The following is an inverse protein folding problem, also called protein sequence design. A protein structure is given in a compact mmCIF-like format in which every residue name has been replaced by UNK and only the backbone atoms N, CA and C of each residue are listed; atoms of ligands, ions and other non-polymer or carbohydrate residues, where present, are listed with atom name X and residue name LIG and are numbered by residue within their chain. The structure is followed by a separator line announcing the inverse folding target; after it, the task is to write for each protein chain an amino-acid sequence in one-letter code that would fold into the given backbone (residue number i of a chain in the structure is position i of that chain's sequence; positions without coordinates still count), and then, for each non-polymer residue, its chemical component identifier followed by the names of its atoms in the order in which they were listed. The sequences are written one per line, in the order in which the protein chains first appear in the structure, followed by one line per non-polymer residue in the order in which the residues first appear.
data_IF_901468473804
#
_entry.id   IF_901468473804
#
_cell.length_a   1.000
_cell.length_b   1.000
_cell.length_c   1.000
_cell.angle_alpha   90.00
_cell.angle_beta   90.00
_cell.angle_gamma   90.00
#
_symmetry.space_group_name_H-M   'P 1'
#
loop_
_entity.id
_entity.type
_entity.pdbx_description
1 polymer ?
#
# COMPACT_ATOMS: atom_id res chain seq x y z
N UNK A 1 5.72 16.64 -14.33
CA UNK A 1 5.26 15.64 -14.29
C UNK A 1 6.34 14.61 -15.02
N UNK A 2 6.45 13.99 -13.89
CA UNK A 2 7.22 12.29 -14.44
C UNK A 2 5.84 12.13 -15.65
N UNK A 3 6.86 11.92 -17.04
CA UNK A 3 5.77 12.42 -18.13
C UNK A 3 4.56 11.63 -18.68
N UNK A 4 4.23 10.64 -18.06
CA UNK A 4 3.03 9.73 -18.27
C UNK A 4 1.94 9.46 -16.97
N UNK A 5 2.85 10.14 -15.55
CA UNK A 5 1.93 9.60 -14.03
C UNK A 5 1.88 11.09 -13.96
N UNK A 6 0.09 11.25 -13.47
CA UNK A 6 -0.43 11.90 -12.66
C UNK A 6 -0.82 11.47 -11.05
N UNK A 7 0.14 12.34 -10.00
CA UNK A 7 0.38 11.57 -8.89
C UNK A 7 -0.88 12.61 -8.16
N UNK A 8 -2.16 12.19 -7.76
CA UNK A 8 -3.36 12.48 -6.91
C UNK A 8 -3.03 12.13 -5.53
N UNK A 9 -3.04 13.44 -4.30
CA UNK A 9 -3.32 13.71 -2.95
C UNK A 9 -4.34 14.28 -2.92
N UNK A 10 -5.39 13.24 -2.07
CA UNK A 10 -6.98 14.34 -1.84
C UNK A 10 -6.02 15.68 -0.87
N UNK A 11 -7.15 16.63 -1.41
CA UNK A 11 -6.74 17.80 -0.68
C UNK A 11 -5.09 18.21 -0.44
N UNK A 12 -4.71 17.96 -1.75
CA UNK A 12 -3.09 18.19 -1.52
C UNK A 12 -2.37 17.96 -2.97
N UNK A 13 -2.32 19.56 -3.88
CA UNK A 13 -2.26 19.29 -5.14
C UNK A 13 -0.87 20.10 -5.46
N UNK A 14 -0.15 19.69 -6.80
CA UNK A 14 0.93 20.17 -6.84
C UNK A 14 0.68 21.68 -7.38
N UNK A 15 1.48 22.52 -7.23
CA UNK A 15 1.00 24.32 -7.68
C UNK A 15 1.38 24.15 -9.47
N UNK A 16 1.63 22.75 -10.19
CA UNK A 16 1.65 22.74 -11.55
C UNK A 16 0.76 22.08 -12.48
N UNK A 17 0.26 21.29 -11.29
CA UNK A 17 -1.61 20.60 -11.59
C UNK A 17 -2.52 21.80 -10.95
N UNK A 18 -2.37 22.38 -10.04
CA UNK A 18 -3.78 23.75 -10.21
C UNK A 18 -3.07 24.45 -10.86
N UNK A 19 -2.74 24.86 -11.63
CA UNK A 19 -2.40 25.54 -12.83
C UNK A 19 -3.06 25.06 -14.18
N UNK A 20 -2.95 23.88 -14.30
CA UNK A 20 -3.72 23.24 -15.32
C UNK A 20 -5.33 22.74 -14.78
N UNK A 21 -5.62 22.32 -14.04
CA UNK A 21 -6.48 21.63 -13.77
C UNK A 21 -7.18 22.27 -12.01
N UNK A 22 -8.64 22.77 -11.87
CA UNK A 22 -8.89 23.78 -10.69
C UNK A 22 -8.46 22.49 -9.51
N UNK A 23 -8.72 22.59 -8.46
CA UNK A 23 -7.98 21.56 -7.01
C UNK A 23 -9.36 20.75 -6.52
N UNK A 24 -10.61 20.78 -7.06
CA UNK A 24 -11.83 20.54 -7.12
C UNK A 24 -12.13 19.51 -7.98
N UNK A 25 -11.48 19.20 -9.24
CA UNK A 25 -11.30 18.44 -10.46
C UNK A 25 -10.30 17.68 -9.93
N UNK A 26 -9.02 17.93 -9.40
CA UNK A 26 -8.21 17.16 -8.85
C UNK A 26 -8.59 16.08 -7.88
N UNK A 27 -9.34 16.97 -7.09
CA UNK A 27 -10.28 16.07 -5.66
C UNK A 27 -10.63 14.78 -5.87
N UNK A 28 -11.67 15.30 -6.78
CA UNK A 28 -13.29 14.38 -7.55
C UNK A 28 -12.64 13.34 -8.44
N UNK A 29 -11.11 13.82 -9.15
CA UNK A 29 -10.65 12.62 -9.99
C UNK A 29 -10.05 11.66 -8.52
N UNK A 30 -9.68 12.10 -7.82
CA UNK A 30 -8.65 10.99 -6.76
C UNK A 30 -9.88 10.39 -5.74
N UNK A 31 -10.94 10.81 -5.90
CA UNK A 31 -12.10 10.67 -4.84
C UNK A 31 -12.99 9.12 -5.68
N UNK A 32 -13.27 9.50 -7.16
CA UNK A 32 -13.81 8.75 -8.06
C UNK A 32 -12.69 7.28 -8.49
N UNK A 33 -11.29 7.78 -8.24
CA UNK A 33 -10.55 6.70 -8.67
C UNK A 33 -10.41 5.96 -7.09
N UNK A 34 -10.44 6.20 -6.09
CA UNK A 34 -10.23 5.39 -4.73
C UNK A 34 -11.76 4.78 -4.57
N UNK A 35 -12.93 5.44 -4.95
CA UNK A 35 -14.22 4.84 -4.77
C UNK A 35 -14.43 3.29 -6.06
N UNK A 36 -13.62 3.47 -6.96
CA UNK A 36 -13.43 2.71 -8.35
C UNK A 36 -12.85 1.31 -7.65
N UNK A 37 -11.86 1.63 -7.25
CA UNK A 37 -10.47 1.19 -6.76
C UNK A 37 -10.84 -0.16 -5.21
N UNK A 38 -11.73 0.95 -4.61
CA UNK A 38 -11.91 0.10 -3.12
C UNK A 38 -13.69 0.12 -2.85
N UNK A 39 -13.65 -0.89 -1.99
CA UNK A 39 -14.99 -1.22 -1.48
C UNK A 39 -15.37 -1.49 -0.03
N UNK A 40 -15.66 -0.47 -0.10
CA UNK A 40 -15.43 0.31 2.04
C UNK A 40 -17.14 -0.74 2.28
N UNK A 41 -17.59 -1.02 1.53
CA UNK A 41 -19.09 -1.52 1.49
C UNK A 41 -19.27 -3.03 1.78
N UNK A 42 -17.75 -3.45 2.38
CA UNK A 42 -17.77 -4.91 2.77
C UNK A 42 -18.40 -4.37 4.44
N UNK A 43 -19.27 -5.76 4.24
CA UNK A 43 -19.58 -5.63 5.85
C UNK A 43 -18.67 -6.40 6.89
N UNK A 44 -18.57 -5.96 8.08
CA UNK A 44 -18.35 -6.38 9.55
C UNK A 44 -19.22 -6.37 10.18
N UNK A 45 -19.70 -7.91 10.74
CA UNK A 45 -20.67 -8.50 11.54
C UNK A 45 -20.23 -7.72 12.36
N UNK A 46 -21.43 -7.00 13.12
CA UNK A 46 -21.10 -6.37 14.57
C UNK A 46 -20.24 -7.12 16.08
N UNK A 47 -20.99 -8.33 15.82
CA UNK A 47 -20.34 -9.48 17.09
C UNK A 47 -19.17 -9.46 16.91
N UNK A 48 -18.39 -9.77 15.29
CA UNK A 48 -17.31 -10.17 14.61
C UNK A 48 -16.58 -8.81 15.31
N UNK A 49 -16.67 -7.66 15.16
CA UNK A 49 -15.91 -6.56 15.61
C UNK A 49 -15.74 -6.44 16.76
N UNK A 50 -16.74 -6.67 17.69
CA UNK A 50 -17.00 -6.75 18.80
C UNK A 50 -15.72 -7.66 19.79
N UNK A 51 -15.75 -8.73 18.88
CA UNK A 51 -14.78 -9.73 19.82
C UNK A 51 -13.46 -9.33 19.22
N UNK A 52 -13.58 -8.72 17.99
CA UNK A 52 -12.03 -8.95 17.70
C UNK A 52 -11.09 -7.31 18.99
N UNK A 53 -12.28 -6.82 18.75
CA UNK A 53 -11.88 -5.21 19.87
C UNK A 53 -11.63 -5.91 21.27
N UNK A 54 -12.50 -6.23 21.61
CA UNK A 54 -12.36 -7.52 23.03
C UNK A 54 -11.56 -7.95 22.90
N UNK A 55 -10.84 -8.95 22.29
CA UNK A 55 -9.39 -9.68 22.76
C UNK A 55 -8.28 -8.28 22.63
N UNK A 56 -8.56 -7.92 21.67
CA UNK A 56 -7.34 -6.22 21.52
C UNK A 56 -6.85 -5.54 22.64
N UNK A 57 -8.03 -5.46 23.33
CA UNK A 57 -8.40 -4.44 24.45
C UNK A 57 -7.84 -4.65 25.51
N UNK A 58 -8.19 -6.52 25.85
CA UNK A 58 -7.80 -7.56 27.09
C UNK A 58 -6.42 -7.35 27.23
N UNK A 59 -5.93 -7.68 25.54
CA UNK A 59 -4.30 -7.92 25.82
C UNK A 59 -3.80 -6.82 25.99
N UNK A 60 -4.50 -5.48 25.69
CA UNK A 60 -4.02 -4.14 25.44
C UNK A 60 -4.01 -3.36 27.31
N UNK A 61 -4.77 -4.09 28.21
CA UNK A 61 -4.73 -3.85 29.16
C UNK A 61 -4.14 -4.70 30.53
N UNK A 62 -3.32 -6.19 29.43
CA UNK A 62 -2.43 -6.95 30.31
C UNK A 62 -3.57 -7.87 31.14
N UNK A 63 -4.96 -7.71 30.97
CA UNK A 63 -5.58 -9.19 31.16
C UNK A 63 -5.69 -10.21 30.11
N UNK A 64 -5.11 -10.17 29.08
CA UNK A 64 -4.76 -11.45 28.25
C UNK A 64 -3.41 -11.74 27.77
N UNK A 65 -2.64 -12.83 27.78
CA UNK A 65 -1.09 -12.86 27.06
C UNK A 65 -1.34 -13.06 25.09
N UNK A 66 -0.07 -12.96 24.79
CA UNK A 66 -0.21 -12.40 23.53
C UNK A 66 -0.44 -13.70 22.90
N UNK A 67 -0.13 -15.03 23.21
CA UNK A 67 -0.68 -16.55 23.04
C UNK A 67 -1.49 -16.60 22.77
N UNK A 68 -2.33 -16.18 23.95
CA UNK A 68 -3.76 -16.21 24.02
C UNK A 68 -4.69 -15.71 22.99
N UNK A 69 -4.36 -14.50 23.22
CA UNK A 69 -5.12 -13.28 22.17
C UNK A 69 -4.46 -14.03 20.10
N UNK A 70 -3.41 -14.52 20.35
CA UNK A 70 -3.08 -14.76 18.80
C UNK A 70 -3.69 -15.80 18.41
N UNK A 71 -3.78 -17.06 19.35
CA UNK A 71 -4.98 -18.25 19.17
C UNK A 71 -6.14 -18.27 18.95
N UNK A 72 -6.47 -17.59 19.69
CA UNK A 72 -8.28 -16.79 19.76
C UNK A 72 -8.15 -16.11 18.21
N UNK A 73 -7.64 -15.26 17.75
CA UNK A 73 -7.82 -14.19 16.86
C UNK A 73 -7.50 -15.11 15.53
N UNK A 74 -6.54 -16.18 15.41
CA UNK A 74 -6.40 -17.23 14.53
C UNK A 74 -7.56 -18.29 14.30
N UNK A 75 -8.27 -18.86 15.63
CA UNK A 75 -9.23 -19.49 15.64
C UNK A 75 -10.53 -19.12 14.95
N UNK A 76 -11.20 -17.45 15.07
CA UNK A 76 -11.72 -16.46 14.76
C UNK A 76 -11.43 -16.46 13.38
N UNK A 77 -10.25 -16.45 13.00
CA UNK A 77 -10.27 -15.53 11.70
C UNK A 77 -10.77 -17.29 9.92
N UNK A 78 -10.85 -18.22 10.59
CA UNK A 78 -11.42 -19.34 9.86
C UNK A 78 -12.55 -19.22 9.12
N UNK A 79 -13.49 -18.62 10.10
CA UNK A 79 -14.52 -18.46 9.52
C UNK A 79 -15.33 -17.32 9.16
N UNK A 80 -14.19 -16.94 8.77
CA UNK A 80 -14.21 -15.52 7.57
C UNK A 80 -14.02 -15.59 6.05
N UNK A 81 -14.36 -15.38 5.40
CA UNK A 81 -13.77 -14.90 3.67
C UNK A 81 -12.85 -14.78 3.66
N UNK A 82 -12.13 -14.84 2.27
CA UNK A 82 -10.97 -14.43 1.75
C UNK A 82 -10.17 -13.30 2.57
N UNK A 83 -10.93 -12.03 2.27
CA UNK A 83 -10.51 -10.32 2.89
C UNK A 83 -10.77 -10.74 4.49
N UNK A 84 -11.44 -11.01 5.03
CA UNK A 84 -11.51 -10.49 6.06
C UNK A 84 -10.84 -11.65 7.04
N UNK A 85 -10.55 -12.59 6.38
CA UNK A 85 -9.64 -13.92 7.09
C UNK A 85 -8.28 -13.43 7.20
N UNK A 86 -7.49 -12.53 6.59
CA UNK A 86 -6.74 -12.17 6.01
C UNK A 86 -6.19 -10.79 6.50
N UNK A 87 -7.57 -10.41 7.19
CA UNK A 87 -6.92 -8.79 7.94
C UNK A 87 -7.35 -9.09 9.39
N UNK A 88 -7.63 -10.41 9.66
CA UNK A 88 -7.54 -10.86 11.00
C UNK A 88 -6.67 -11.74 11.52
N UNK A 89 -5.92 -12.61 10.43
CA UNK A 89 -4.90 -13.05 10.87
C UNK A 89 -3.41 -11.98 10.68
N UNK A 90 -3.46 -10.91 10.26
CA UNK A 90 -2.61 -9.58 10.23
C UNK A 90 -2.42 -8.98 11.41
N UNK A 91 -3.76 -8.83 12.11
CA UNK A 91 -3.68 -8.25 13.52
C UNK A 91 -3.61 -9.33 14.58
N UNK A 92 -3.32 -10.81 14.34
CA UNK A 92 -3.00 -11.77 15.30
C UNK A 92 -1.76 -12.02 15.17
N UNK A 93 -0.56 -11.77 14.20
CA UNK A 93 0.17 -12.28 14.09
C UNK A 93 1.07 -10.69 14.14
N UNK A 94 0.53 -9.68 14.12
CA UNK A 94 0.96 -8.36 15.19
C UNK A 94 0.79 -8.40 16.56
N UNK A 95 -0.08 -9.07 16.76
CA UNK A 95 -0.12 -9.35 18.85
C UNK A 95 0.81 -10.36 19.21
N UNK A 96 1.42 -11.47 18.30
CA UNK A 96 2.41 -12.00 18.55
C UNK A 96 3.78 -11.50 18.74
N UNK A 97 4.19 -11.41 17.22
CA UNK A 97 5.61 -10.52 17.08
C UNK A 97 5.69 -8.84 17.20
N UNK A 98 5.28 -8.26 17.80
CA UNK A 98 4.98 -7.05 18.12
C UNK A 98 6.23 -6.52 18.89
N UNK A 99 7.48 -6.66 18.44
CA UNK A 99 8.45 -5.77 18.45
C UNK A 99 8.75 -4.41 17.00
N UNK A 100 8.25 -3.36 17.37
CA UNK A 100 8.23 -1.96 16.62
C UNK A 100 8.83 -2.45 15.72
N UNK A 101 10.03 -2.51 15.38
CA UNK A 101 10.63 -3.34 13.90
C UNK A 101 10.03 -3.89 12.76
N UNK A 102 9.24 -5.12 12.86
CA UNK A 102 8.64 -5.83 11.83
C UNK A 102 7.23 -5.36 11.80
N UNK A 103 7.08 -4.79 10.86
CA UNK A 103 5.71 -4.77 9.98
C UNK A 103 5.78 -5.51 8.59
N UNK A 104 6.40 -6.75 8.73
CA UNK A 104 5.79 -8.25 7.72
C UNK A 104 5.25 -8.67 8.51
N UNK A 105 4.84 -8.95 9.70
CA UNK A 105 3.70 -9.87 10.65
C UNK A 105 2.35 -9.55 9.90
N UNK A 106 2.33 -8.04 9.94
CA UNK A 106 1.35 -7.27 9.51
C UNK A 106 0.80 -7.12 7.88
N UNK A 107 1.44 -6.82 7.20
CA UNK A 107 1.89 -7.09 5.50
C UNK A 107 1.78 -8.25 4.92
N UNK A 108 2.80 -9.06 5.36
CA UNK A 108 3.19 -10.42 4.60
C UNK A 108 1.29 -11.12 5.13
N UNK A 109 0.88 -11.20 6.27
CA UNK A 109 -0.51 -11.76 6.35
C UNK A 109 -1.83 -10.98 5.81
N UNK A 110 -1.71 -9.32 5.36
CA UNK A 110 -2.52 -9.35 4.45
C UNK A 110 -2.56 -9.47 2.54
N UNK A 111 -1.02 -9.69 2.92
CA UNK A 111 -1.09 -9.62 0.88
C UNK A 111 -0.47 -11.04 0.67
N UNK A 112 0.12 -11.67 1.07
CA UNK A 112 1.14 -13.29 0.65
C UNK A 112 -0.10 -14.06 0.79
N UNK A 113 -0.28 -15.17 0.00
CA UNK A 113 -1.31 -16.01 -0.41
C UNK A 113 -0.46 -17.20 -0.92
N UNK A 114 -0.23 -18.04 0.14
CA UNK A 114 0.64 -19.32 -0.97
C UNK A 114 -0.42 -20.38 -1.73
N UNK A 115 -1.21 -19.83 -1.45
CA UNK A 115 -2.78 -20.84 -2.27
C UNK A 115 -2.82 -20.23 -3.61
N UNK A 116 -2.76 -18.67 -3.51
CA UNK A 116 -2.83 -18.01 -5.20
C UNK A 116 -1.14 -18.00 -5.31
N UNK A 117 -0.30 -18.46 -4.96
CA UNK A 117 1.23 -18.34 -4.92
C UNK A 117 2.01 -16.76 -4.79
N UNK A 118 0.72 -15.28 -4.21
CA UNK A 118 1.32 -14.55 -3.75
C UNK A 118 1.91 -14.50 -2.96
N UNK A 119 3.51 -13.51 -2.67
CA UNK A 119 3.98 -12.95 -1.63
C UNK A 119 4.45 -12.29 -1.56
N UNK A 120 4.77 -11.39 -0.51
CA UNK A 120 5.47 -10.31 -0.32
C UNK A 120 6.94 -10.35 0.52
N UNK A 121 8.21 -10.06 -0.24
CA UNK A 121 9.56 -10.49 0.53
C UNK A 121 9.97 -8.84 0.16
N UNK A 122 11.22 -8.98 1.25
CA UNK A 122 11.74 -8.07 1.73
C UNK A 122 12.98 -7.81 1.41
N UNK A 123 13.60 -8.09 0.09
CA UNK A 123 14.90 -8.73 -0.84
C UNK A 123 15.49 -7.54 -1.00
N UNK A 124 15.65 -6.22 -1.11
CA UNK A 124 16.37 -5.34 -2.02
C UNK A 124 17.07 -5.57 -3.18
N UNK A 125 16.19 -6.23 -4.11
CA UNK A 125 16.90 -6.67 -5.33
C UNK A 125 16.19 -6.38 -6.50
N UNK A 126 17.14 -5.80 -7.35
CA UNK A 126 16.15 -5.34 -8.66
C UNK A 126 15.23 -6.20 -9.30
N UNK A 127 14.09 -5.23 -9.65
CA UNK A 127 12.94 -5.62 -10.52
C UNK A 127 13.15 -6.33 -11.84
N UNK A 128 12.13 -7.37 -11.87
CA UNK A 128 12.76 -8.07 -13.44
C UNK A 128 12.12 -7.09 -14.20
N UNK A 129 11.20 -6.37 -14.12
CA UNK A 129 10.78 -5.38 -14.75
C UNK A 129 11.77 -3.95 -15.25
N UNK A 130 13.17 -4.20 -14.60
CA UNK A 130 13.79 -3.45 -15.49
C UNK A 130 14.39 -2.15 -14.09
N UNK A 131 15.20 -1.28 -14.76
CA UNK A 131 15.78 -0.28 -13.97
C UNK A 131 17.29 -0.37 -12.88
N UNK A 132 17.06 0.34 -12.52
CA UNK A 132 18.89 0.43 -11.67
C UNK A 132 18.40 0.72 -10.08
N UNK A 133 17.22 1.49 -9.56
CA UNK A 133 16.92 0.92 -8.45
C UNK A 133 16.20 -0.39 -7.76
N UNK A 134 16.29 -0.03 -6.58
CA UNK A 134 15.71 -1.58 -5.77
C UNK A 134 14.95 -1.51 -4.66
N UNK A 135 13.48 -1.59 -4.85
CA UNK A 135 12.81 -1.79 -3.31
C UNK A 135 12.91 -2.20 -2.10
N UNK A 136 12.52 -1.87 -1.39
CA UNK A 136 12.56 -2.44 -0.44
C UNK A 136 12.39 -3.54 0.02
N UNK A 137 10.64 -3.54 -0.74
CA UNK A 137 9.77 -4.87 -0.73
C UNK A 137 9.02 -5.40 -2.22
N UNK A 138 8.98 -6.14 -2.31
CA UNK A 138 8.16 -6.68 -3.20
C UNK A 138 7.02 -7.88 -3.09
N UNK A 139 5.87 -7.54 -3.66
CA UNK A 139 4.84 -8.08 -3.66
C UNK A 139 4.37 -8.89 -5.45
N UNK A 140 4.87 -10.24 -5.02
CA UNK A 140 4.86 -10.75 -6.60
C UNK A 140 4.32 -12.21 -6.33
N UNK A 141 3.59 -12.60 -7.51
CA UNK A 141 3.09 -13.88 -7.98
C UNK A 141 3.82 -14.82 -8.25
N UNK A 142 4.05 -15.78 -7.52
CA UNK A 142 4.94 -16.82 -7.86
C UNK A 142 4.81 -17.91 -9.40
N UNK A 143 5.38 -18.03 -10.42
CA UNK A 143 4.94 -19.09 -11.18
C UNK A 143 6.07 -19.82 -11.45
N UNK A 144 6.12 -20.89 -11.54
CA UNK A 144 7.05 -22.63 -11.83
C UNK A 144 8.05 -21.95 -10.93
N UNK A 145 8.41 -21.81 -10.02
CA UNK A 145 8.96 -21.54 -8.70
C UNK A 145 9.98 -20.33 -9.07
N UNK A 146 9.81 -19.34 -9.88
CA UNK A 146 10.38 -18.38 -10.03
C UNK A 146 9.64 -17.57 -9.53
N UNK A 147 10.01 -15.96 -9.08
CA UNK A 147 8.89 -14.72 -8.97
C UNK A 147 8.64 -13.54 -10.22
N UNK A 148 8.19 -14.47 -10.92
CA UNK A 148 7.50 -13.92 -12.42
C UNK A 148 7.14 -12.66 -12.44
N UNK A 149 6.25 -12.20 -11.27
CA UNK A 149 4.92 -10.80 -11.15
C UNK A 149 5.14 -10.28 -10.50
N UNK A 150 5.99 -8.98 -10.20
CA UNK A 150 5.68 -8.12 -9.22
C UNK A 150 4.42 -7.71 -9.80
N UNK A 151 3.18 -7.15 -8.68
CA UNK A 151 2.01 -6.93 -8.49
C UNK A 151 1.99 -5.62 -7.69
N UNK A 152 3.27 -5.48 -7.11
CA UNK A 152 3.50 -4.02 -6.41
C UNK A 152 4.71 -4.18 -5.70
N UNK A 153 5.00 -2.71 -4.88
CA UNK A 153 6.35 -2.84 -4.34
C UNK A 153 5.82 -1.71 -2.86
N UNK A 154 7.36 -2.00 -1.88
CA UNK A 154 7.30 -1.25 -0.79
C UNK A 154 8.86 -0.52 -0.64
N UNK A 155 8.59 0.35 0.42
CA UNK A 155 9.87 1.54 0.98
C UNK A 155 9.59 1.67 2.16
N UNK A 156 10.53 1.43 3.26
CA UNK A 156 10.32 1.86 4.80
C UNK A 156 11.60 1.85 5.10
N UNK A 157 11.42 3.60 5.57
CA UNK A 157 12.06 3.87 6.40
C UNK A 157 11.62 4.31 7.98
N UNK A 158 13.04 4.47 8.71
CA UNK A 158 12.45 4.31 10.24
C UNK A 158 12.62 5.97 10.40
N UNK A 159 11.55 5.93 11.49
CA UNK A 159 11.45 7.97 11.34
C UNK A 159 12.66 8.36 12.17
N UNK A 160 13.13 9.33 11.21
CA UNK A 160 14.36 10.13 12.01
C UNK A 160 13.45 11.21 12.12
N UNK A 161 13.76 12.11 13.20
CA UNK A 161 13.26 13.27 13.39
C UNK A 161 13.43 14.47 12.80
N UNK A 162 14.35 14.14 12.08
CA UNK A 162 14.49 15.42 10.70
C UNK A 162 14.84 14.57 9.57
N UNK A 163 13.20 14.05 8.78
CA UNK A 163 12.92 13.27 8.30
C UNK A 163 13.38 14.04 6.71
N UNK A 164 13.81 14.44 6.11
CA UNK A 164 13.97 14.99 4.89
C UNK A 164 13.21 14.97 4.28
N UNK A 165 12.19 15.67 3.89
CA UNK A 165 11.00 15.71 2.87
C UNK A 165 11.77 14.97 1.39
N UNK A 166 12.82 15.78 1.02
CA UNK A 166 13.07 14.86 -0.11
C UNK A 166 13.40 13.90 -0.19
N UNK A 167 14.31 13.10 0.59
CA UNK A 167 14.47 11.57 0.72
C UNK A 167 13.10 10.57 0.36
N UNK A 168 11.76 11.07 1.36
CA UNK A 168 10.75 10.27 1.35
C UNK A 168 9.76 10.68 -0.38
N UNK A 169 9.86 11.55 -0.60
CA UNK A 169 10.03 11.93 -2.29
C UNK A 169 10.13 11.21 -3.05
N UNK A 170 11.63 11.34 -2.93
CA UNK A 170 12.51 10.27 -3.66
C UNK A 170 12.25 8.83 -3.81
N UNK A 171 11.66 8.09 -2.48
CA UNK A 171 11.24 6.92 -1.94
C UNK A 171 9.88 6.49 -2.77
N UNK A 172 8.92 7.58 -2.67
CA UNK A 172 8.00 7.66 -4.20
C UNK A 172 7.96 7.73 -5.03
N UNK A 173 8.75 8.32 -5.70
CA UNK A 173 9.07 8.48 -7.22
C UNK A 173 9.62 6.86 -8.02
N UNK A 174 10.43 6.40 -6.92
CA UNK A 174 10.66 5.13 -7.05
C UNK A 174 9.69 4.23 -7.14
N UNK A 175 8.41 4.05 -6.16
CA UNK A 175 7.62 3.55 -6.20
C UNK A 175 6.39 3.87 -7.40
N UNK A 176 6.34 5.09 -8.05
CA UNK A 176 5.62 5.34 -8.28
C UNK A 176 6.46 4.51 -10.10
N UNK A 177 7.42 4.44 -10.44
CA UNK A 177 8.16 4.14 -11.59
C UNK A 177 7.94 2.55 -11.18
N UNK A 178 8.29 2.03 -10.08
CA UNK A 178 8.17 0.73 -10.03
C UNK A 178 7.01 -0.07 -10.52
N UNK A 179 5.94 0.29 -9.64
CA UNK A 179 4.45 0.38 -10.31
C UNK A 179 4.23 0.37 -11.90
N UNK A 180 4.48 1.37 -12.44
CA UNK A 180 4.44 1.99 -13.93
C UNK A 180 4.93 0.74 -14.65
N UNK A 181 6.30 0.28 -14.19
CA UNK A 181 7.00 -0.39 -15.21
C UNK A 181 6.45 -1.99 -14.79
N UNK A 182 5.68 -2.28 -13.69
CA UNK A 182 5.23 -3.62 -13.11
C UNK A 182 3.80 -4.06 -13.95
N UNK A 183 3.16 -2.34 -14.25
CA UNK A 183 1.86 -2.68 -15.12
C UNK A 183 2.01 -2.31 -16.86
N UNK A 184 3.44 -2.05 -16.68
CA UNK A 184 3.29 -2.50 -18.48
C UNK A 184 4.13 -3.61 -19.07
N UNK A 185 5.28 -4.13 -18.02
CA UNK A 185 5.58 -5.54 -18.36
C UNK A 185 4.63 -6.40 -18.23
N UNK A 186 4.13 -6.50 -17.28
CA UNK A 186 2.93 -7.78 -16.18
C UNK A 186 1.59 -7.43 -16.77
N UNK A 187 1.18 -6.43 -17.58
CA UNK A 187 0.14 -6.59 -18.49
C UNK A 187 -1.02 -6.15 -17.36
N UNK A 188 -0.97 -5.42 -16.25
CA UNK A 188 -1.70 -5.28 -14.81
C UNK A 188 -2.63 -4.27 -14.91
N UNK A 189 -3.94 -4.59 -14.30
CA UNK A 189 -4.85 -3.37 -13.85
C UNK A 189 -4.90 -2.44 -13.21
N UNK A 190 -4.17 -2.75 -11.99
CA UNK A 190 -3.36 -1.66 -10.97
C UNK A 190 -2.10 -2.58 -10.67
N UNK A 191 -1.01 -1.57 -10.05
CA UNK A 191 -0.19 -2.11 -9.09
C UNK A 191 -0.01 -1.45 -7.89
N UNK A 192 -0.25 -2.42 -6.31
CA UNK A 192 -0.02 -1.60 -5.15
C UNK A 192 1.51 -1.07 -4.77
N UNK A 193 1.21 0.15 -3.95
CA UNK A 193 2.80 0.46 -3.57
C UNK A 193 2.22 0.47 -2.28
N UNK A 194 3.25 0.42 -1.41
CA UNK A 194 3.49 1.27 -0.04
C UNK A 194 4.46 1.63 0.61
N UNK A 195 4.12 2.60 1.64
CA UNK A 195 5.15 3.49 2.07
C UNK A 195 5.16 3.27 3.58
N UNK A 196 6.32 3.29 4.06
CA UNK A 196 6.33 2.93 5.74
C UNK A 196 7.15 4.53 6.01
N UNK A 197 6.75 5.17 6.66
CA UNK A 197 8.23 6.29 7.50
C UNK A 197 7.49 6.39 8.83
N UNK A 198 8.17 5.59 9.49
CA UNK A 198 8.07 5.45 10.93
C UNK A 198 7.20 4.82 11.28
N UNK A 199 5.80 5.45 11.96
CA UNK A 199 4.81 4.89 12.18
C UNK A 199 3.61 5.04 11.47
N UNK A 200 4.04 5.71 10.36
CA UNK A 200 3.24 5.79 9.17
C UNK A 200 3.35 5.25 8.44
N UNK A 201 1.90 4.23 7.88
CA UNK A 201 1.81 3.46 6.78
C UNK A 201 0.49 4.14 5.71
N UNK A 202 1.10 4.32 4.58
CA UNK A 202 0.48 4.90 3.34
C UNK A 202 0.18 3.45 2.34
N UNK A 203 -0.70 3.50 1.80
CA UNK A 203 -0.87 2.60 0.50
C UNK A 203 -1.41 3.56 -0.66
N UNK A 204 -1.09 3.41 -1.97
CA UNK A 204 -1.34 3.95 -3.05
C UNK A 204 -1.75 2.69 -4.08
N UNK A 205 -2.11 3.40 -5.24
CA UNK A 205 -2.22 2.50 -6.45
C UNK A 205 -1.60 3.12 -7.53
N UNK A 206 -1.37 2.64 -8.32
CA UNK A 206 -0.74 2.68 -9.77
C UNK A 206 -1.96 2.43 -10.72
N UNK A 207 -2.86 3.07 -11.68
CA UNK A 207 -3.65 2.25 -12.91
C UNK A 207 -3.16 3.38 -13.67
N UNK A 208 -3.39 2.76 -15.15
CA UNK A 208 -3.81 3.30 -16.29
C UNK A 208 -5.19 3.60 -16.78
N UNK A 209 -5.24 4.70 -16.77
CA UNK A 209 -6.50 5.11 -16.79
C UNK A 209 -7.12 5.77 -18.09
N UNK A 210 -5.60 6.20 -18.78
CA UNK A 210 -6.29 6.60 -20.71
C UNK A 210 -4.93 6.35 -20.91
N UNK A 211 -5.13 6.46 -22.38
CA UNK A 211 -4.12 6.60 -23.15
C UNK A 211 -2.88 7.24 -22.39
N UNK A 212 -1.88 6.16 -22.48
CA UNK A 212 -0.32 6.80 -21.53
C UNK A 212 -0.50 7.64 -20.64
N UNK A 213 -1.76 7.33 -19.84
CA UNK A 213 -1.71 8.49 -18.87
C UNK A 213 -1.81 7.45 -17.43
N UNK A 214 -1.37 7.68 -16.75
CA UNK A 214 -1.16 7.09 -15.32
C UNK A 214 -1.07 7.64 -14.40
N UNK A 215 -2.16 7.15 -13.12
CA UNK A 215 -2.46 7.82 -12.38
C UNK A 215 -1.77 7.48 -11.18
N UNK A 216 -1.45 7.69 -9.94
CA UNK A 216 -0.81 7.52 -8.82
C UNK A 216 -1.26 7.89 -7.59
N UNK A 217 -1.80 7.40 -7.11
CA UNK A 217 -2.97 7.76 -5.73
C UNK A 217 -3.18 6.88 -4.52
N UNK A 218 -3.11 7.83 -3.50
CA UNK A 218 -3.16 7.19 -1.93
C UNK A 218 -5.27 6.48 -2.07
N UNK A 219 -4.65 5.34 -1.19
CA UNK A 219 -5.99 4.73 -1.18
C UNK A 219 -6.34 4.47 0.07
N UNK A 220 -5.40 4.28 1.05
CA UNK A 220 -5.18 4.35 2.76
C UNK A 220 -4.25 5.09 3.31
N UNK A 221 -4.49 5.65 4.68
CA UNK A 221 -2.98 5.80 5.49
C UNK A 221 -3.68 5.29 6.83
N UNK A 222 -2.70 4.93 7.58
CA UNK A 222 -2.33 4.00 8.75
C UNK A 222 -1.73 4.60 9.96
N UNK A 223 -1.86 5.28 10.90
CA UNK A 223 -1.05 5.40 11.89
C UNK A 223 -1.02 3.73 12.89
N UNK A 224 0.37 3.48 12.86
CA UNK A 224 0.66 2.58 13.74
C UNK A 224 0.64 2.64 15.08
N UNK A 225 0.58 1.35 15.66
CA UNK A 225 0.74 1.80 17.06
C UNK A 225 2.07 1.43 17.30
N UNK A 226 2.64 2.51 18.20
CA UNK A 226 3.92 2.71 18.86
C UNK A 226 4.42 1.02 20.25
N UNK A 227 3.21 0.65 20.14
CA UNK A 227 3.09 -0.34 21.73
C UNK A 227 2.29 -1.07 21.56
N UNK A 228 2.51 -1.80 22.48
CA UNK A 228 1.46 -3.15 22.61
C UNK A 228 0.33 -2.38 23.20
N UNK A 229 0.65 -1.41 24.15
CA UNK A 229 -0.50 -0.64 25.08
C UNK A 229 -1.60 0.31 23.58
N UNK A 230 -0.84 0.71 22.91
CA UNK A 230 -1.65 1.48 21.92
C UNK A 230 -2.18 0.21 20.82
N UNK A 231 -1.94 -1.25 20.57
CA UNK A 231 -2.44 -1.41 19.47
C UNK A 231 -4.17 -1.46 19.42
N UNK A 232 -5.07 -1.14 20.60
CA UNK A 232 -6.61 -0.95 20.54
C UNK A 232 -6.80 -0.23 19.71
N UNK A 233 -5.89 0.94 19.73
CA UNK A 233 -5.85 2.51 18.56
C UNK A 233 -6.15 2.33 17.54
N UNK A 234 -5.21 1.10 16.99
CA UNK A 234 -5.14 1.02 15.44
C UNK A 234 -6.51 0.00 14.62
N UNK A 235 -6.82 -0.89 16.11
CA UNK A 235 -8.27 -1.90 16.26
C UNK A 235 -9.68 -0.94 15.66
N UNK A 236 -9.79 -0.42 14.95
CA UNK A 236 -10.95 0.51 15.31
C UNK A 236 -11.72 0.46 13.69
N UNK A 237 -13.32 0.60 13.72
CA UNK A 237 -13.75 0.14 12.53
C UNK A 237 -13.49 0.82 11.60
N UNK A 238 -12.83 1.89 11.36
CA UNK A 238 -12.69 2.59 9.99
C UNK A 238 -11.12 1.79 9.46
N UNK A 239 -10.16 1.40 10.61
CA UNK A 239 -9.37 0.82 9.99
C UNK A 239 -9.26 -0.49 9.69
N UNK A 240 -9.83 -1.05 10.17
CA UNK A 240 -10.49 -2.46 9.64
C UNK A 240 -11.37 -2.72 8.34
N UNK A 241 -12.45 -1.26 8.07
CA UNK A 241 -12.77 -1.01 6.46
C UNK A 241 -11.88 -0.73 5.81
N UNK A 242 -11.05 -0.31 5.96
CA UNK A 242 -9.76 0.52 5.05
C UNK A 242 -8.65 -0.74 4.66
N UNK A 243 -8.24 -1.52 5.87
CA UNK A 243 -7.87 -2.73 5.35
C UNK A 243 -8.15 -3.95 4.65
N UNK A 244 -9.58 -4.13 4.77
CA UNK A 244 -9.89 -5.01 4.13
C UNK A 244 -10.78 -4.19 2.57
N UNK A 245 -10.71 -3.05 2.42
CA UNK A 245 -10.82 -2.40 1.19
C UNK A 245 -9.57 -2.49 0.22
N UNK A 246 -8.20 -2.36 0.89
CA UNK A 246 -6.95 -2.07 0.47
C UNK A 246 -6.79 -3.79 0.03
N UNK A 247 -7.35 -4.97 1.16
CA UNK A 247 -6.85 -6.71 0.91
C UNK A 247 -7.50 -6.85 -0.77
N UNK A 248 -8.73 -6.90 -0.73
CA UNK A 248 -10.13 -6.73 -2.22
C UNK A 248 -9.16 -6.45 -3.36
N UNK A 249 -9.11 -4.74 -3.19
CA UNK A 249 -8.74 -4.54 -4.21
C UNK A 249 -7.63 -4.50 -5.07
N UNK A 250 -6.24 -5.09 -3.90
CA UNK A 250 -5.29 -5.61 -4.18
C UNK A 250 -5.49 -6.84 -5.15
N UNK A 251 -6.96 -8.10 -4.11
CA UNK A 251 -6.94 -9.44 -5.11
C UNK A 251 -8.08 -9.07 -6.48
N UNK A 252 -8.29 -8.13 -6.98
CA UNK A 252 -9.10 -7.49 -7.62
C UNK A 252 -8.67 -6.99 -8.77
N UNK A 253 -7.75 -6.20 -8.58
CA UNK A 253 -6.84 -5.51 -9.61
C UNK A 253 -5.54 -5.52 -9.27
N UNK A 254 -5.07 -6.08 -8.79
CA UNK A 254 -3.52 -6.49 -9.09
C UNK A 254 -3.12 -7.40 -10.19
N UNK A 255 -3.80 -7.69 -10.91
CA UNK A 255 -3.64 -8.99 -11.91
C UNK A 255 -3.84 -8.61 -13.16
N UNK A 256 -3.65 -9.24 -14.11
CA UNK A 256 -3.98 -9.01 -16.23
C UNK A 256 -5.56 -9.10 -15.95
N UNK A 257 -5.89 -7.88 -16.57
CA UNK A 257 -7.31 -7.77 -16.93
C UNK A 257 -7.72 -8.72 -18.15
N UNK A 258 -9.29 -9.36 -18.28
CA UNK A 258 -9.42 -10.08 -19.10
C UNK A 258 -9.24 -9.63 -20.94
N UNK A 259 -8.95 -8.34 -20.61
CA UNK A 259 -8.57 -7.63 -21.89
C UNK A 259 -7.74 -7.12 -22.23
N UNK A 260 -6.61 -7.54 -22.04
CA UNK A 260 -5.01 -6.95 -21.77
C UNK A 260 -4.28 -6.50 -22.97
N UNK A 261 -5.20 -7.19 -24.26
CA UNK A 261 -4.51 -7.05 -25.65
C UNK A 261 -5.06 -5.37 -25.82
N UNK A 262 -5.80 -5.09 -25.83
CA UNK A 262 -6.15 -3.88 -26.00
C UNK A 262 -5.44 -2.60 -24.97
N UNK A 263 -5.58 -2.85 -23.60
CA UNK A 263 -4.59 -1.84 -22.38
C UNK A 263 -3.28 -1.63 -22.70
N UNK A 264 -2.55 -2.90 -23.70
CA UNK A 264 -0.67 -2.76 -24.07
C UNK A 264 -0.98 -2.05 -25.08
N UNK A 265 -1.79 -1.52 -26.27
CA UNK A 265 -1.82 -0.45 -26.41
C UNK A 265 -1.49 0.96 -26.11
N UNK A 266 -1.89 1.12 -24.77
CA UNK A 266 -1.69 2.32 -24.46
C UNK A 266 -0.72 2.84 -23.33
N UNK A 267 -0.02 1.56 -23.28
CA UNK A 267 1.76 1.49 -22.43
C UNK A 267 2.51 2.75 -22.71
N UNK A 268 3.18 3.14 -21.94
CA UNK A 268 4.32 4.04 -22.62
C UNK A 268 5.66 4.20 -21.85
N UNK A 269 6.65 3.97 -22.50
CA UNK A 269 8.32 3.92 -21.99
C UNK A 269 8.06 4.58 -20.39
N UNK A 270 8.70 4.04 -20.02
CA UNK A 270 9.77 5.04 -18.69
C UNK A 270 10.78 5.29 -19.10
N UNK A 271 10.66 7.05 -18.85
CA UNK A 271 12.02 7.71 -19.44
C UNK A 271 13.04 7.53 -18.44
N UNK A 272 14.26 6.74 -19.21
CA UNK A 272 15.21 6.46 -18.35
C UNK A 272 15.71 7.68 -17.41
N UNK A 273 15.83 8.78 -17.86
CA UNK A 273 16.55 10.04 -17.11
C UNK A 273 15.19 10.77 -16.14
N UNK A 274 14.77 10.04 -15.80
CA UNK A 274 13.18 10.47 -14.56
C UNK A 274 13.65 11.09 -13.55
N UNK A 275 15.14 10.27 -13.33
CA UNK A 275 15.31 10.54 -12.13
C UNK A 275 16.42 12.14 -11.98
N UNK A 276 16.61 12.25 -13.30
CA UNK A 276 17.95 13.42 -13.44
C UNK A 276 17.27 14.57 -13.38
N UNK A 277 15.49 14.49 -13.56
CA UNK A 277 14.63 15.93 -13.89
C UNK A 277 13.97 15.74 -12.12
N UNK A 278 14.63 15.39 -11.63
CA UNK A 278 14.12 15.83 -9.93
C UNK A 278 16.06 16.64 -9.18
N UNK A 279 15.31 17.52 -9.28
CA UNK A 279 16.37 18.69 -8.71
C UNK A 279 16.89 18.48 -7.34
N UNK A 280 18.53 18.45 -6.95
CA UNK A 280 19.10 17.90 -6.52
C UNK A 280 19.07 18.88 -5.28
N UNK A 281 18.72 19.82 -5.25
CA UNK A 281 18.78 20.64 -4.35
C UNK A 281 17.58 20.14 -3.35
N UNK A 282 18.56 20.42 -2.06
CA UNK A 282 17.50 19.66 -0.44
C UNK A 282 17.46 20.85 -0.12
N UNK A 283 15.88 21.10 -0.43
CA UNK A 283 15.63 22.38 0.30
C UNK A 283 14.64 21.86 1.25
N UNK A 284 15.01 22.00 2.40
CA UNK A 284 13.85 21.18 3.22
C UNK A 284 12.72 22.54 4.17
N UNK A 285 12.57 23.36 3.69
CA UNK A 285 11.57 24.43 3.30
C UNK A 285 10.26 24.22 2.24
N UNK A 286 10.81 23.23 1.36
CA UNK A 286 9.77 23.06 0.24
C UNK A 286 8.81 21.97 1.00
N UNK A 287 7.99 22.41 1.08
CA UNK A 287 6.63 21.44 1.18
C UNK A 287 6.83 20.12 -0.23
N UNK A 288 6.59 18.95 0.43
CA UNK A 288 6.39 17.90 -0.60
C UNK A 288 4.95 17.83 -0.53
N UNK A 289 4.55 17.94 -1.68
CA UNK A 289 3.27 17.35 -2.31
C UNK A 289 2.67 16.15 -1.93
N UNK A 290 3.54 15.38 -0.81
CA UNK A 290 3.23 13.84 -0.28
C UNK A 290 3.38 14.11 1.12
N UNK A 291 2.28 13.86 1.97
CA UNK A 291 2.16 13.98 3.67
C UNK A 291 3.49 12.72 3.56
N UNK A 292 4.30 13.43 4.94
CA UNK A 292 5.00 12.73 5.06
C UNK A 292 4.66 12.62 6.89
N UNK A 293 4.22 12.06 7.42
CA UNK A 293 4.15 11.96 8.83
C UNK A 293 3.80 13.55 9.72
N UNK A 294 2.49 13.72 10.59
CA UNK A 294 2.94 14.33 11.52
C UNK A 294 2.30 13.88 12.64
#
# INVERSE_FOLDING_TARGET
NLTHVLVLNKHQHSPLATKIFPPCVLDNLASSLCKESTNLDIKIDDDDFLVLTKSVNQLSMGTATRDDTFEKLIAMSVKFDYSFKRVVRAIANWTSELWINYLDPLLSNLFSDPDRQINLRWTNTLPTEGGAARPDAILSEKRRLQHDTAIGHGEAKRYQGNANNFSLCIDTLRLIIFNKNAIDVHALDAAIAFQVNGFSLTFFFTRLVAYGTYVFFEIARFRLPQSLEDLHTFVTWKNLKLLLAVNDAVSRLCKRPTHARTISSWYRETLPSLQDLVDTSKDQTRTCVMHFGQ
#
